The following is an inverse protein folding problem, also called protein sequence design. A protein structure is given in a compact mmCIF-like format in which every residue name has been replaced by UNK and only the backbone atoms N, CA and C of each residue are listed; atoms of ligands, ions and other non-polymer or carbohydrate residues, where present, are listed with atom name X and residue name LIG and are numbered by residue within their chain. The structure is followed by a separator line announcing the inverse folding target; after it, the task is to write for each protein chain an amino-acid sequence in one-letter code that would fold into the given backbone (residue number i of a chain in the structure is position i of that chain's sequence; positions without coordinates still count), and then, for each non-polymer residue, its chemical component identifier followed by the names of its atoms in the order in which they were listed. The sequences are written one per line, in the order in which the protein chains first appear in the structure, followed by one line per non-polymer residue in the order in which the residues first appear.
data_IF_733838693966
#
_entry.id   IF_733838693966
#
_cell.length_a   1.000
_cell.length_b   1.000
_cell.length_c   1.000
_cell.angle_alpha   90.00
_cell.angle_beta   90.00
_cell.angle_gamma   90.00
#
_symmetry.space_group_name_H-M   'P 1'
#
loop_
_entity.id
_entity.type
_entity.pdbx_description
1 polymer ?
#
# COMPACT_ATOMS: atom_id res chain seq x y z
N UNK A 1 41.00 0.34 -54.03
CA UNK A 1 39.50 0.85 -54.17
C UNK A 1 38.60 0.05 -52.81
N UNK A 2 38.35 0.55 -51.55
CA UNK A 2 38.04 -0.28 -50.58
C UNK A 2 36.70 0.36 -50.56
N UNK A 3 35.55 -0.01 -50.60
CA UNK A 3 34.35 0.67 -49.95
C UNK A 3 33.83 0.36 -48.56
N UNK A 4 34.02 1.79 -48.27
CA UNK A 4 33.37 1.59 -46.57
C UNK A 4 32.01 0.94 -46.49
N UNK A 5 31.39 0.49 -46.40
CA UNK A 5 30.20 0.44 -45.71
C UNK A 5 29.82 1.25 -44.65
N UNK A 6 29.17 2.62 -44.17
CA UNK A 6 28.82 2.84 -42.91
C UNK A 6 27.58 2.16 -42.37
N UNK A 7 27.49 1.64 -41.80
CA UNK A 7 25.85 1.14 -40.92
C UNK A 7 25.64 2.36 -40.31
N UNK A 8 24.67 3.03 -40.48
CA UNK A 8 23.89 3.70 -39.13
C UNK A 8 23.31 2.73 -38.57
N UNK A 9 23.57 3.17 -36.95
CA UNK A 9 22.74 1.98 -36.00
C UNK A 9 21.45 2.65 -35.95
N UNK A 10 20.23 2.38 -36.33
CA UNK A 10 19.06 3.26 -35.41
C UNK A 10 19.18 2.99 -34.26
N UNK A 11 18.88 3.50 -33.29
CA UNK A 11 19.34 3.11 -31.53
C UNK A 11 17.50 3.27 -31.62
N UNK A 12 16.83 2.64 -31.46
CA UNK A 12 15.29 2.72 -31.58
C UNK A 12 15.18 2.64 -29.55
N UNK A 13 15.26 3.70 -29.30
CA UNK A 13 14.64 4.39 -28.21
C UNK A 13 13.25 3.55 -27.78
N UNK A 14 13.44 2.36 -27.02
CA UNK A 14 12.25 1.77 -26.74
C UNK A 14 11.88 2.18 -25.54
N UNK A 15 10.97 3.35 -25.78
CA UNK A 15 10.50 3.94 -24.53
C UNK A 15 9.20 2.50 -24.26
N UNK A 16 8.84 2.04 -23.29
CA UNK A 16 8.34 1.15 -22.72
C UNK A 16 6.68 2.15 -22.17
N UNK A 17 6.05 2.02 -23.47
CA UNK A 17 4.32 2.55 -23.32
C UNK A 17 3.69 1.34 -22.70
N UNK A 18 4.25 2.31 -21.40
CA UNK A 18 3.06 1.09 -20.01
C UNK A 18 1.78 1.11 -20.29
N UNK A 19 1.08 2.31 -21.03
CA UNK A 19 -0.32 2.79 -21.54
C UNK A 19 -0.47 2.50 -23.09
N UNK A 20 -1.17 1.03 -22.89
CA UNK A 20 -1.76 0.88 -24.50
C UNK A 20 -3.52 0.78 -23.58
N UNK A 21 -4.30 1.54 -24.07
CA UNK A 21 -5.74 2.37 -23.49
C UNK A 21 -6.50 1.35 -24.11
N UNK A 22 -6.38 0.02 -24.51
CA UNK A 22 -7.39 -0.94 -24.90
C UNK A 22 -6.93 -2.55 -24.67
N UNK A 23 -5.86 -2.80 -24.04
CA UNK A 23 -5.69 -3.89 -23.36
C UNK A 23 -6.03 -3.93 -21.45
N UNK A 24 -7.05 -4.32 -21.47
CA UNK A 24 -7.59 -3.87 -20.65
C UNK A 24 -7.07 -3.57 -19.13
N UNK A 25 -7.20 -2.83 -18.66
CA UNK A 25 -7.06 -2.18 -17.25
C UNK A 25 -7.05 -3.30 -16.11
N UNK A 26 -7.60 -4.15 -16.17
CA UNK A 26 -7.29 -5.63 -14.96
C UNK A 26 -6.15 -5.84 -15.17
N UNK A 27 -5.12 -5.39 -16.36
CA UNK A 27 -3.78 -6.18 -15.79
C UNK A 27 -3.12 -5.20 -14.93
N UNK A 28 -4.06 -3.84 -14.53
CA UNK A 28 -3.30 -2.83 -13.61
C UNK A 28 -3.63 -3.80 -11.94
N UNK A 29 -4.40 -4.62 -11.56
CA UNK A 29 -5.33 -4.96 -10.47
C UNK A 29 -3.99 -5.49 -9.78
N UNK A 30 -2.78 -5.65 -10.28
CA UNK A 30 -1.89 -6.58 -9.82
C UNK A 30 -1.37 -5.36 -8.28
N UNK A 31 -1.24 -3.79 -8.69
CA UNK A 31 -0.92 -3.24 -7.64
C UNK A 31 -1.79 -3.07 -6.36
N UNK A 32 -2.40 -3.59 -6.17
CA UNK A 32 -4.04 -3.93 -5.21
C UNK A 32 -3.45 -4.33 -4.32
N UNK A 33 -3.47 -4.31 -3.22
CA UNK A 33 -3.14 -4.41 -2.04
C UNK A 33 -4.00 -4.14 -0.95
N UNK A 34 -3.59 -5.24 0.24
CA UNK A 34 -4.04 -5.10 1.70
C UNK A 34 -3.44 -4.40 2.78
N UNK A 35 -3.67 -3.39 3.47
CA UNK A 35 -3.36 -2.80 4.42
C UNK A 35 -2.67 -3.57 5.64
N UNK A 36 -1.81 -3.46 6.11
CA UNK A 36 -1.31 -4.21 7.12
C UNK A 36 -1.24 -5.78 6.68
N UNK A 37 -1.37 -6.09 5.32
CA UNK A 37 -1.63 -7.69 4.83
C UNK A 37 -3.17 -8.41 5.40
N UNK A 38 -3.80 -7.95 6.44
CA UNK A 38 -4.56 -8.66 7.18
C UNK A 38 -5.65 -7.70 6.93
N UNK A 39 -6.01 -6.78 6.40
CA UNK A 39 -7.17 -5.42 6.37
C UNK A 39 -7.40 -5.32 7.87
N UNK A 40 -8.41 -5.03 8.42
CA UNK A 40 -9.04 -4.67 9.11
C UNK A 40 -9.57 -6.06 10.45
N UNK A 41 -10.25 -7.22 9.62
CA UNK A 41 -10.60 -8.30 10.63
C UNK A 41 -10.49 -9.34 10.19
N UNK A 42 -10.02 -9.85 9.16
CA UNK A 42 -9.75 -10.98 8.91
C UNK A 42 -8.41 -11.81 9.10
N UNK A 43 -7.53 -10.88 8.86
CA UNK A 43 -6.13 -11.64 9.59
C UNK A 43 -5.19 -11.20 10.47
N UNK A 44 -4.46 -11.62 11.10
CA UNK A 44 -3.74 -10.51 12.23
C UNK A 44 -2.70 -9.66 11.06
N UNK A 45 -2.64 -8.24 11.53
CA UNK A 45 -1.92 -7.26 10.59
C UNK A 45 -0.13 -7.66 10.46
N UNK A 46 0.64 -7.58 9.58
CA UNK A 46 2.14 -7.38 9.51
C UNK A 46 2.73 -8.87 10.20
N UNK A 47 2.21 -9.95 9.89
CA UNK A 47 2.67 -10.95 9.67
C UNK A 47 2.77 -11.88 8.67
N UNK A 48 4.10 -12.64 8.45
CA UNK A 48 4.77 -13.01 7.55
C UNK A 48 3.48 -14.36 7.20
N UNK A 49 2.42 -15.01 7.56
CA UNK A 49 1.84 -15.58 7.22
C UNK A 49 0.69 -15.04 6.96
N UNK A 50 0.14 -13.99 7.27
CA UNK A 50 -0.54 -13.18 6.61
C UNK A 50 0.03 -12.31 5.04
N UNK A 51 1.27 -12.08 5.12
CA UNK A 51 1.48 -11.94 3.60
C UNK A 51 1.40 -12.72 3.04
N UNK A 52 2.19 -14.16 3.09
CA UNK A 52 1.86 -15.22 1.90
C UNK A 52 0.52 -15.32 1.47
N UNK A 53 -0.06 -14.93 2.67
CA UNK A 53 -1.72 -15.55 1.82
C UNK A 53 -1.98 -14.52 1.12
N UNK A 54 -1.74 -12.96 0.80
CA UNK A 54 -1.89 -12.04 0.53
C UNK A 54 -1.66 -12.01 -1.09
N UNK A 55 0.03 -12.16 -1.16
CA UNK A 55 0.98 -13.12 -2.15
C UNK A 55 -0.02 -13.96 -3.07
N UNK A 56 0.15 -15.21 -2.55
CA UNK A 56 -0.66 -16.34 -2.91
C UNK A 56 -2.43 -16.19 -3.09
N UNK A 57 -3.11 -15.16 -2.63
CA UNK A 57 -4.30 -14.59 -3.58
C UNK A 57 -3.89 -13.72 -4.80
N UNK A 58 -2.86 -13.45 -4.97
CA UNK A 58 -2.42 -12.59 -6.20
C UNK A 58 -2.76 -10.98 -5.73
N UNK A 59 -2.52 -10.64 -4.35
CA UNK A 59 -1.90 -9.03 -4.08
C UNK A 59 -1.30 -8.64 -3.57
N UNK A 60 -0.52 -7.53 -3.96
CA UNK A 60 0.35 -6.82 -3.17
C UNK A 60 -0.17 -6.98 -1.35
N UNK A 61 0.69 -6.52 -1.00
CA UNK A 61 0.53 -6.05 0.34
C UNK A 61 1.37 -5.09 0.81
N UNK A 62 0.35 -3.96 1.59
CA UNK A 62 0.97 -2.73 2.42
C UNK A 62 1.45 -3.29 4.50
N UNK A 63 2.41 -3.23 4.19
CA UNK A 63 3.49 -3.23 6.02
C UNK A 63 3.95 -2.29 6.27
N UNK A 64 4.33 -2.15 7.63
CA UNK A 64 5.20 -1.13 8.76
C UNK A 64 6.01 -1.42 9.10
N UNK A 65 6.89 -1.40 8.75
CA UNK A 65 8.53 -1.25 9.21
C UNK A 65 8.81 -0.57 10.08
N UNK A 66 9.54 -0.79 11.44
CA UNK A 66 10.40 -0.55 12.36
C UNK A 66 11.36 -0.99 12.88
N UNK A 67 12.08 -0.76 14.16
CA UNK A 67 13.67 -0.92 14.45
C UNK A 67 12.85 -1.96 16.17
N UNK A 68 13.65 -2.20 16.14
CA UNK A 68 13.74 -2.35 17.77
C UNK A 68 15.13 -1.69 18.73
N UNK A 69 15.03 -1.84 19.99
CA UNK A 69 15.80 -1.13 20.46
C UNK A 69 17.14 -1.56 20.22
N UNK A 70 17.77 -2.75 19.82
CA UNK A 70 18.96 -3.34 19.34
C UNK A 70 18.76 -2.93 17.74
N UNK A 71 18.16 -2.67 16.96
CA UNK A 71 18.24 -2.40 15.94
C UNK A 71 17.57 -3.24 14.75
N UNK A 72 17.01 -4.48 15.45
CA UNK A 72 16.60 -5.25 14.12
C UNK A 72 15.36 -4.70 13.57
N UNK A 73 15.08 -4.71 12.25
CA UNK A 73 13.97 -4.49 11.58
C UNK A 73 12.78 -5.00 11.87
N UNK A 74 11.56 -4.78 12.02
CA UNK A 74 10.53 -5.74 12.30
C UNK A 74 9.65 -5.11 11.56
N UNK A 75 8.39 -5.76 10.65
CA UNK A 75 6.74 -5.97 10.63
C UNK A 75 6.08 -5.23 11.78
N UNK A 76 5.73 -4.02 11.87
CA UNK A 76 4.75 -3.79 12.99
C UNK A 76 4.72 -2.48 13.22
N UNK A 77 3.30 -2.01 12.87
CA UNK A 77 2.48 -1.29 12.88
C UNK A 77 2.80 0.22 13.95
N UNK A 78 1.97 -1.07 15.17
CA UNK A 78 2.12 0.39 16.78
C UNK A 78 2.94 0.77 17.38
N UNK A 79 3.64 1.18 18.22
CA UNK A 79 4.60 2.02 18.61
C UNK A 79 4.82 1.00 20.09
N UNK A 80 4.09 0.17 20.52
CA UNK A 80 3.67 -0.55 21.49
C UNK A 80 3.28 -2.20 21.30
N UNK A 81 2.79 -3.04 21.63
CA UNK A 81 2.19 -4.44 21.65
C UNK A 81 0.99 -4.26 22.16
N UNK A 82 0.45 -3.37 22.86
CA UNK A 82 -0.86 -3.30 23.51
C UNK A 82 -2.39 -3.83 22.90
N UNK A 83 -2.17 -3.25 21.33
CA UNK A 83 -2.92 -4.05 20.36
C UNK A 83 -2.64 -5.39 20.08
N UNK A 84 -1.97 -5.87 19.82
CA UNK A 84 -1.63 -7.04 19.17
C UNK A 84 -0.62 -8.07 20.51
N UNK A 85 0.09 -7.87 21.16
CA UNK A 85 0.63 -8.89 21.82
C UNK A 85 0.11 -9.47 22.60
N UNK A 86 0.00 -11.29 22.62
CA UNK A 86 -0.82 -11.42 23.90
C UNK A 86 -0.18 -12.47 24.81
N UNK A 87 -0.28 -12.62 25.60
CA UNK A 87 0.59 -13.98 26.10
C UNK A 87 1.58 -12.92 27.37
N UNK A 88 1.19 -12.03 27.45
CA UNK A 88 2.74 -10.98 28.22
C UNK A 88 1.83 -9.80 29.14
N UNK A 89 2.57 -9.68 30.29
CA UNK A 89 2.30 -8.63 31.13
C UNK A 89 1.77 -7.36 30.51
N UNK A 90 0.99 -6.83 30.92
CA UNK A 90 0.43 -5.43 30.44
C UNK A 90 1.57 -4.25 30.97
N UNK A 91 2.60 -4.36 32.00
CA UNK A 91 3.76 -3.49 31.83
C UNK A 91 4.82 -4.07 30.18
N UNK A 92 5.12 -4.77 29.99
CA UNK A 92 5.75 -5.08 28.65
C UNK A 92 4.72 -4.88 27.75
N UNK A 93 3.74 -5.25 27.56
CA UNK A 93 3.01 -4.65 26.45
C UNK A 93 2.66 -2.98 26.61
N UNK A 94 3.10 -2.62 27.18
CA UNK A 94 3.48 -0.84 27.25
C UNK A 94 4.31 -0.56 27.07
N UNK A 95 5.68 -1.08 27.31
CA UNK A 95 6.92 -0.73 26.34
C UNK A 95 6.94 -0.14 25.09
N UNK A 96 8.03 0.45 24.80
CA UNK A 96 8.02 1.28 23.34
C UNK A 96 9.03 0.43 22.84
N UNK A 97 8.51 -0.50 21.36
CA UNK A 97 9.43 -1.53 20.80
C UNK A 97 10.62 -1.02 21.01
N UNK A 98 11.07 0.37 19.97
CA UNK A 98 12.17 1.07 19.87
C UNK A 98 13.13 1.96 20.48
N UNK A 99 12.24 2.15 22.02
CA UNK A 99 13.23 2.73 22.67
C UNK A 99 13.64 1.04 23.81
N UNK A 100 12.64 0.64 24.31
CA UNK A 100 12.96 -0.43 24.91
C UNK A 100 13.17 -1.66 25.01
N UNK A 101 12.39 -2.32 23.90
CA UNK A 101 12.79 -4.04 23.76
C UNK A 101 13.74 -3.98 22.65
N UNK A 102 14.55 -5.21 22.92
CA UNK A 102 15.23 -6.14 22.09
C UNK A 102 14.48 -6.88 21.12
N UNK A 103 14.91 -7.10 19.91
CA UNK A 103 14.31 -8.60 19.14
C UNK A 103 14.44 -9.82 19.91
N UNK A 104 15.17 -10.25 20.60
CA UNK A 104 14.99 -11.50 21.96
C UNK A 104 13.94 -11.67 22.83
N UNK A 105 13.60 -10.18 23.16
CA UNK A 105 12.34 -9.96 24.23
C UNK A 105 10.85 -10.39 23.46
N UNK A 106 11.10 -10.16 22.18
CA UNK A 106 10.01 -10.14 21.38
C UNK A 106 9.69 -11.06 20.65
N UNK A 107 10.52 -11.74 19.85
CA UNK A 107 10.51 -12.42 18.90
C UNK A 107 9.35 -13.57 18.64
N UNK A 108 8.89 -14.28 19.90
CA UNK A 108 7.48 -15.03 20.26
C UNK A 108 7.11 -14.84 20.73
N UNK A 109 6.72 -13.71 20.94
CA UNK A 109 5.33 -12.96 21.17
C UNK A 109 4.26 -13.50 20.42
N UNK A 110 3.29 -14.04 20.89
CA UNK A 110 1.66 -14.12 20.07
C UNK A 110 1.53 -12.91 19.48
N UNK A 111 1.14 -12.21 18.36
CA UNK A 111 0.22 -11.31 17.35
C UNK A 111 -0.71 -11.80 16.70
N UNK A 112 -1.49 -12.74 16.94
CA UNK A 112 -1.94 -13.09 16.35
C UNK A 112 -3.77 -13.83 17.07
N UNK A 113 -3.57 -14.09 18.45
CA UNK A 113 -4.61 -14.70 19.11
C UNK A 113 -6.18 -13.16 19.37
N UNK A 114 -4.91 -11.52 19.17
CA UNK A 114 -5.72 -10.44 19.24
C UNK A 114 -7.10 -10.77 18.40
N UNK A 115 -6.88 -11.05 17.36
CA UNK A 115 -7.71 -10.86 15.96
C UNK A 115 -9.29 -11.79 16.91
N UNK A 116 -8.91 -12.76 17.39
CA UNK A 116 -10.13 -13.43 17.54
C UNK A 116 -11.00 -12.63 19.11
N UNK A 117 -10.52 -11.80 19.94
CA UNK A 117 -11.44 -11.08 20.86
C UNK A 117 -11.86 -9.80 19.78
N UNK A 118 -11.42 -9.60 18.56
CA UNK A 118 -11.96 -8.24 17.74
C UNK A 118 -13.13 -9.10 16.84
N UNK A 119 -12.93 -10.44 16.60
CA UNK A 119 -13.60 -11.47 15.46
C UNK A 119 -13.17 -12.47 16.02
N UNK A 120 -14.69 -13.09 17.43
CA UNK A 120 -14.95 -14.09 17.72
C UNK A 120 -15.15 -14.98 16.45
N UNK A 121 -15.54 -15.04 15.35
CA UNK A 121 -15.30 -16.18 14.55
C UNK A 121 -14.23 -15.98 13.85
N UNK A 122 -12.87 -15.66 13.92
CA UNK A 122 -12.12 -15.51 13.19
C UNK A 122 -11.02 -16.86 13.67
N UNK A 123 -10.19 -17.85 12.73
CA UNK A 123 -9.49 -18.45 12.89
C UNK A 123 -8.74 -18.44 13.85
N UNK A 124 -7.93 -19.76 14.66
CA UNK A 124 -6.91 -19.58 15.10
C UNK A 124 -5.27 -19.48 14.39
N UNK A 125 -5.09 -17.77 14.75
CA UNK A 125 -3.62 -17.35 14.76
C UNK A 125 -2.48 -17.16 15.85
N UNK A 126 -3.03 -17.63 16.73
CA UNK A 126 -2.35 -17.62 18.00
C UNK A 126 -0.47 -18.46 17.52
N UNK A 127 -0.06 -18.86 16.57
CA UNK A 127 1.00 -18.82 16.38
C UNK A 127 2.04 -18.08 15.38
N UNK A 128 0.97 -16.98 15.15
CA UNK A 128 1.46 -16.04 14.34
C UNK A 128 2.37 -14.81 15.54
N UNK A 129 3.56 -14.58 14.55
CA UNK A 129 5.01 -13.98 15.00
C UNK A 129 4.95 -12.52 14.35
N UNK A 130 5.92 -11.94 15.13
CA UNK A 130 6.16 -10.36 14.13
C UNK A 130 7.09 -10.74 13.39
N UNK A 131 7.38 -10.58 12.25
CA UNK A 131 8.68 -10.89 10.93
C UNK A 131 9.33 -10.05 11.37
N UNK A 132 10.81 -10.19 11.22
CA UNK A 132 11.82 -9.18 10.35
C UNK A 132 12.19 -9.29 8.88
N UNK A 133 12.25 -7.79 8.87
CA UNK A 133 12.23 -7.09 6.94
C UNK A 133 12.88 -8.20 6.41
N UNK A 134 14.15 -8.83 6.77
CA UNK A 134 14.98 -9.72 6.49
C UNK A 134 13.76 -11.08 5.94
N UNK A 135 13.22 -11.69 7.03
CA UNK A 135 12.35 -12.60 6.81
C UNK A 135 11.22 -12.52 5.71
N UNK A 136 11.11 -11.09 5.70
CA UNK A 136 9.69 -10.47 4.73
C UNK A 136 10.45 -10.52 3.47
N UNK A 137 11.41 -9.87 3.34
CA UNK A 137 12.14 -10.13 2.25
C UNK A 137 12.44 -11.49 1.21
N UNK A 138 12.80 -11.86 2.37
CA UNK A 138 13.28 -13.57 1.71
C UNK A 138 11.90 -14.41 1.34
N UNK A 139 10.90 -14.15 1.67
CA UNK A 139 9.33 -14.57 0.98
C UNK A 139 9.37 -14.31 -0.22
N UNK A 140 9.77 -13.09 -0.98
CA UNK A 140 9.52 -12.29 -1.79
C UNK A 140 10.76 -13.19 -2.82
N UNK A 141 11.54 -13.49 -2.19
CA UNK A 141 12.85 -13.92 -3.60
C UNK A 141 12.31 -14.87 -4.38
N UNK A 142 12.71 -15.03 -5.90
CA UNK A 142 11.84 -15.88 -6.69
C UNK A 142 10.54 -15.49 -6.97
N UNK A 143 9.85 -14.72 -6.07
CA UNK A 143 8.50 -14.40 -6.53
C UNK A 143 8.20 -12.79 -7.13
N UNK A 144 9.08 -12.69 -8.49
CA UNK A 144 8.70 -11.54 -9.00
C UNK A 144 7.42 -10.45 -8.89
N UNK A 145 6.49 -11.31 -8.65
CA UNK A 145 4.78 -10.69 -8.57
C UNK A 145 4.29 -10.20 -7.18
N UNK A 146 5.46 -10.74 -5.58
CA UNK A 146 5.05 -10.12 -4.83
C UNK A 146 5.34 -9.12 -4.47
N UNK A 147 4.81 -7.63 -4.33
CA UNK A 147 4.92 -6.91 -3.99
C UNK A 147 4.75 -6.15 -2.79
N UNK A 148 5.60 -5.26 -1.85
CA UNK A 148 5.60 -5.08 -0.61
C UNK A 148 5.56 -3.42 -0.75
N UNK A 149 4.59 -2.85 -0.26
CA UNK A 149 4.10 -1.38 -0.05
C UNK A 149 4.57 -1.10 1.85
N UNK A 150 6.17 -0.86 1.64
CA UNK A 150 6.35 -0.20 3.08
C UNK A 150 6.43 0.91 3.21
N UNK A 151 5.41 0.85 4.90
CA UNK A 151 4.98 2.24 5.53
C UNK A 151 6.53 2.39 6.38
N UNK A 152 7.37 3.11 6.22
CA UNK A 152 8.11 3.58 7.17
C UNK A 152 7.89 4.02 8.41
N UNK A 153 8.20 3.26 9.45
CA UNK A 153 7.74 3.87 11.06
C UNK A 153 8.67 3.81 11.54
N UNK A 154 9.90 4.46 11.56
CA UNK A 154 11.28 4.90 12.15
C UNK A 154 12.28 3.50 12.00
N UNK A 155 11.99 2.35 11.29
CA UNK A 155 13.44 2.06 10.85
C UNK A 155 14.45 2.72 10.19
N UNK A 156 14.15 4.03 9.73
CA UNK A 156 14.54 4.66 8.44
C UNK A 156 14.71 4.54 6.32
N UNK A 157 14.69 4.89 5.63
CA UNK A 157 14.63 4.54 4.60
C UNK A 157 15.97 4.05 3.62
N UNK A 158 16.90 4.63 3.80
CA UNK A 158 18.26 4.07 4.00
C UNK A 158 18.29 2.60 4.76
N UNK A 159 18.18 1.80 5.22
CA UNK A 159 18.19 0.91 6.27
C UNK A 159 16.97 -0.25 5.53
N UNK A 160 15.90 0.25 5.33
CA UNK A 160 14.56 -0.60 4.13
C UNK A 160 15.79 -0.56 2.90
N UNK A 161 16.00 0.46 2.28
CA UNK A 161 16.99 0.08 0.95
C UNK A 161 17.82 -0.58 0.61
N UNK A 162 18.78 -0.86 1.96
CA UNK A 162 19.79 -1.23 2.42
C UNK A 162 19.75 -3.33 2.07
N UNK A 163 18.08 -3.37 2.91
CA UNK A 163 17.54 -4.88 3.60
C UNK A 163 16.97 -5.25 1.58
N UNK A 164 16.33 -3.93 1.23
CA UNK A 164 15.83 -4.64 -0.26
C UNK A 164 17.02 -5.18 -0.76
N UNK A 165 18.35 -4.52 -1.45
CA UNK A 165 19.01 -4.57 -1.89
C UNK A 165 20.16 -5.91 -2.02
N UNK A 166 20.17 -6.14 -0.66
CA UNK A 166 20.66 -7.41 -0.08
C UNK A 166 20.09 -8.38 -0.19
N UNK A 167 18.39 -8.69 -0.02
CA UNK A 167 18.00 -9.51 -0.02
C UNK A 167 17.33 -9.82 -2.03
N UNK A 168 17.84 -8.63 -2.94
CA UNK A 168 17.49 -8.83 -4.19
C UNK A 168 16.28 -8.46 -5.00
N UNK A 169 15.93 -7.64 -3.96
CA UNK A 169 13.87 -7.53 -4.25
C UNK A 169 13.60 -5.91 -4.60
N UNK A 170 14.43 -5.52 -4.43
CA UNK A 170 14.71 -3.70 -5.01
C UNK A 170 13.50 -3.12 -5.40
N UNK A 171 13.05 -4.41 -6.44
CA UNK A 171 12.19 -3.48 -7.39
C UNK A 171 10.59 -4.36 -7.10
N UNK A 172 10.90 -5.29 -6.33
CA UNK A 172 9.25 -5.23 -5.54
C UNK A 172 9.37 -4.27 -4.43
N UNK A 173 9.63 -3.76 -4.22
CA UNK A 173 9.13 -2.77 -2.39
C UNK A 173 9.16 -1.38 -3.02
N UNK A 174 7.87 -1.08 -2.84
CA UNK A 174 7.81 0.55 -2.56
C UNK A 174 7.93 0.89 -1.29
N UNK A 175 8.50 2.35 -1.47
CA UNK A 175 8.27 3.04 -0.23
C UNK A 175 6.84 3.80 -0.14
N UNK A 176 6.28 3.69 1.09
CA UNK A 176 4.85 4.20 1.26
C UNK A 176 4.74 5.01 2.12
N UNK A 177 3.77 6.10 1.84
CA UNK A 177 3.70 7.17 3.14
C UNK A 177 2.60 8.60 2.34
N UNK A 178 2.57 9.53 3.36
CA UNK A 178 1.27 10.83 2.92
C UNK A 178 2.45 12.09 2.70
N UNK A 179 3.87 11.64 2.63
CA UNK A 179 4.72 12.94 2.35
C UNK A 179 5.47 12.99 0.75
N UNK A 180 5.10 13.63 0.34
CA UNK A 180 5.88 14.15 -1.24
C UNK A 180 6.73 13.98 -1.07
N UNK A 181 7.49 14.53 0.06
CA UNK A 181 9.21 14.91 0.07
C UNK A 181 9.84 13.27 0.72
N UNK A 182 9.11 12.40 0.94
CA UNK A 182 9.42 11.78 1.75
C UNK A 182 9.74 10.46 0.41
N UNK A 183 8.50 10.80 -0.45
CA UNK A 183 8.85 10.24 -2.09
C UNK A 183 10.24 10.37 -2.38
N UNK A 184 10.63 11.87 -2.80
CA UNK A 184 11.39 12.27 -3.68
C UNK A 184 13.14 11.40 -2.67
N UNK A 185 12.82 11.48 -1.52
CA UNK A 185 14.07 11.53 -0.33
C UNK A 185 14.18 9.66 -0.54
N UNK A 186 12.87 8.91 -0.91
CA UNK A 186 13.89 7.89 -0.83
C UNK A 186 14.48 7.77 -2.48
N UNK A 187 13.50 8.65 -3.55
CA UNK A 187 14.87 7.60 -5.11
C UNK A 187 15.96 8.51 -4.71
N UNK A 188 16.41 9.43 -3.78
CA UNK A 188 17.66 9.40 -3.82
C UNK A 188 18.73 8.38 -3.03
N UNK A 189 18.04 7.66 -2.20
CA UNK A 189 18.22 6.77 -1.29
C UNK A 189 18.53 5.03 -1.86
N UNK A 190 17.37 5.00 -2.75
CA UNK A 190 17.84 3.81 -3.69
C UNK A 190 17.13 4.61 -5.32
N UNK A 191 17.86 4.46 -6.01
CA UNK A 191 17.75 5.43 -6.82
C UNK A 191 17.23 4.18 -8.51
N UNK A 192 16.32 4.65 -9.13
CA UNK A 192 15.09 3.79 -9.19
C UNK A 192 14.08 2.94 -8.69
N UNK A 193 14.42 3.24 -7.15
CA UNK A 193 13.52 2.77 -6.07
C UNK A 193 11.98 3.66 -6.44
N UNK A 194 10.92 2.64 -6.21
CA UNK A 194 9.55 2.61 -6.19
C UNK A 194 8.74 3.46 -5.39
N UNK A 195 7.47 4.18 -5.55
CA UNK A 195 6.81 4.39 -4.63
C UNK A 195 5.14 4.92 -4.45
N UNK A 196 4.49 4.26 -3.66
CA UNK A 196 3.33 4.63 -3.52
C UNK A 196 3.20 6.08 -2.47
N UNK A 197 2.71 7.02 -3.37
CA UNK A 197 2.05 8.29 -2.49
C UNK A 197 0.61 8.23 -1.84
N UNK A 198 0.24 8.38 -1.06
CA UNK A 198 -0.72 8.44 -0.55
C UNK A 198 -1.00 9.71 -0.01
N UNK A 199 -2.45 9.90 -0.71
CA UNK A 199 -3.12 11.48 -0.65
C UNK A 199 -4.42 11.53 -0.09
N UNK A 200 -5.11 12.12 0.85
CA UNK A 200 -5.90 12.10 1.38
C UNK A 200 -6.11 11.39 2.66
N UNK A 201 -5.40 11.05 3.44
CA UNK A 201 -5.02 10.47 4.70
C UNK A 201 -5.84 10.97 5.60
N UNK A 202 -5.62 12.39 6.04
CA UNK A 202 -6.21 13.30 7.03
C UNK A 202 -6.81 14.53 6.43
N UNK A 203 -8.08 14.97 6.74
CA UNK A 203 -8.94 14.69 7.99
C UNK A 203 -9.96 13.51 7.60
N UNK A 204 -10.34 12.66 8.50
CA UNK A 204 -11.17 11.41 8.40
C UNK A 204 -12.13 11.95 8.13
N UNK A 205 -13.19 12.16 7.48
CA UNK A 205 -14.70 12.65 7.12
C UNK A 205 -15.55 12.01 7.93
N UNK A 206 -16.19 12.92 8.89
CA UNK A 206 -17.74 12.00 9.38
C UNK A 206 -17.98 10.88 8.56
N UNK A 207 -19.34 10.01 8.61
CA UNK A 207 -20.21 8.93 8.31
C UNK A 207 -21.13 9.77 7.64
N UNK A 208 -21.48 11.12 8.02
CA UNK A 208 -22.31 12.16 8.32
C UNK A 208 -21.60 13.37 7.99
N UNK A 209 -21.08 13.39 6.43
CA UNK A 209 -20.41 14.86 5.97
C UNK A 209 -21.16 15.54 5.45
N UNK A 210 -21.43 16.76 5.65
CA UNK A 210 -21.76 18.34 4.63
C UNK A 210 -20.79 18.83 3.66
N UNK A 211 -21.10 19.43 2.61
CA UNK A 211 -20.40 20.45 1.91
C UNK A 211 -19.29 21.14 2.51
N UNK A 212 -19.30 21.54 3.38
CA UNK A 212 -18.06 22.06 4.35
C UNK A 212 -17.30 20.92 4.41
N UNK A 213 -17.58 19.48 5.04
CA UNK A 213 -16.76 19.06 5.26
C UNK A 213 -15.75 18.54 3.94
N UNK A 214 -16.69 18.33 2.53
CA UNK A 214 -16.35 17.88 1.71
C UNK A 214 -15.33 18.89 0.73
N UNK A 215 -15.26 20.13 0.84
CA UNK A 215 -14.54 21.31 0.14
C UNK A 215 -12.97 20.96 1.49
N UNK A 216 -13.26 20.96 2.66
CA UNK A 216 -12.09 20.48 3.68
C UNK A 216 -11.34 19.57 3.18
N UNK A 217 -11.61 18.48 2.75
CA UNK A 217 -10.90 17.81 2.49
C UNK A 217 -10.33 17.06 1.34
N UNK A 218 -11.06 18.11 0.39
CA UNK A 218 -10.76 18.88 -1.45
C UNK A 218 -9.45 19.44 -1.17
N UNK A 219 -9.51 20.27 -0.51
CA UNK A 219 -8.27 20.97 -0.12
C UNK A 219 -7.36 20.97 0.78
N UNK A 220 -7.04 19.97 1.07
CA UNK A 220 -6.26 18.97 1.38
C UNK A 220 -5.74 18.33 0.84
N UNK A 221 -6.29 17.97 -0.26
CA UNK A 221 -6.00 16.67 -1.46
C UNK A 221 -4.93 17.70 -2.18
N UNK A 222 -5.87 18.68 -2.43
CA UNK A 222 -4.91 20.03 -3.22
C UNK A 222 -3.53 20.08 -2.89
N UNK A 223 -3.39 20.60 -1.21
CA UNK A 223 -2.21 20.87 -0.63
C UNK A 223 -1.07 19.64 -0.93
N UNK A 224 -1.50 18.19 -1.15
CA UNK A 224 -0.26 17.42 -1.92
C UNK A 224 -0.37 17.32 -3.41
N UNK A 225 -1.24 17.94 -3.87
CA UNK A 225 -1.25 17.76 -5.41
C UNK A 225 -0.81 18.63 -5.95
N UNK A 226 -0.46 20.07 -5.29
CA UNK A 226 0.44 21.30 -5.58
C UNK A 226 1.81 20.47 -5.21
N UNK A 227 1.93 19.96 -4.04
CA UNK A 227 3.07 19.25 -4.29
C UNK A 227 4.03 18.60 -5.45
N UNK A 228 3.01 18.49 -5.49
CA UNK A 228 3.25 16.83 -6.92
C UNK A 228 3.43 17.66 -8.23
N UNK A 229 2.84 18.59 -8.21
CA UNK A 229 2.48 19.17 -9.63
C UNK A 229 3.75 20.26 -9.66
N UNK A 230 4.18 20.87 -8.96
CA UNK A 230 5.72 21.54 -8.62
C UNK A 230 6.47 20.80 -9.16
N UNK A 231 7.02 19.58 -8.25
CA UNK A 231 7.45 18.62 -8.52
C UNK A 231 8.01 18.04 -9.79
N UNK A 232 6.64 18.33 -10.53
CA UNK A 232 6.61 17.52 -12.01
C UNK A 232 6.68 16.11 -11.90
N UNK A 233 5.61 15.59 -10.75
CA UNK A 233 5.41 14.28 -10.52
C UNK A 233 6.56 12.99 -9.98
N UNK A 234 8.03 13.69 -10.35
CA UNK A 234 9.07 12.98 -10.05
C UNK A 234 8.71 12.36 -8.50
N UNK A 235 9.79 11.24 -8.80
CA UNK A 235 9.42 10.09 -7.32
C UNK A 235 8.11 9.59 -7.15
N UNK A 236 7.06 9.81 -8.10
CA UNK A 236 5.90 8.70 -7.78
C UNK A 236 5.89 7.79 -9.11
N UNK A 237 5.35 6.68 -8.58
CA UNK A 237 5.61 5.66 -9.41
C UNK A 237 3.99 5.57 -8.90
N UNK A 238 3.62 5.19 -8.03
CA UNK A 238 1.84 5.14 -8.14
C UNK A 238 0.93 5.79 -7.09
N UNK A 239 0.01 5.85 -6.84
CA UNK A 239 -0.78 6.38 -5.98
C UNK A 239 -2.25 5.92 -5.15
N UNK A 240 -1.72 5.98 -3.64
CA UNK A 240 -3.01 5.39 -3.29
C UNK A 240 -3.59 6.33 -2.53
N UNK A 241 -5.57 6.83 -3.50
CA UNK A 241 -6.22 7.82 -2.80
C UNK A 241 -7.33 7.58 -1.75
N UNK A 242 -7.11 8.12 -1.06
CA UNK A 242 -8.06 7.89 0.45
C UNK A 242 -9.63 8.31 0.36
N UNK A 243 -10.59 8.00 0.28
CA UNK A 243 -11.63 8.04 -0.22
C UNK A 243 -12.60 7.02 1.05
N UNK A 244 -14.15 8.25 1.03
CA UNK A 244 -15.18 7.68 1.89
C UNK A 244 -16.37 7.26 0.95
N UNK A 245 -17.17 6.54 1.51
CA UNK A 245 -17.98 6.29 1.09
C UNK A 245 -19.11 5.82 1.20
N UNK A 246 -20.65 7.02 1.56
CA UNK A 246 -22.09 6.42 2.20
C UNK A 246 -22.73 6.48 1.53
N UNK A 247 -23.79 5.30 0.80
CA UNK A 247 -24.65 5.12 -0.34
C UNK A 247 -25.76 6.24 0.05
N UNK A 248 -25.96 6.46 1.30
CA UNK A 248 -26.88 7.31 1.84
C UNK A 248 -26.62 8.64 1.60
N UNK A 249 -25.33 9.60 1.85
CA UNK A 249 -25.53 10.68 1.24
C UNK A 249 -25.65 11.26 -0.01
N UNK A 250 -25.77 12.59 -0.12
CA UNK A 250 -26.54 13.06 -1.64
C UNK A 250 -25.10 13.56 -2.12
N UNK A 251 -23.74 13.47 -1.39
CA UNK A 251 -22.45 12.66 -2.44
C UNK A 251 -22.19 11.80 -1.84
N UNK A 252 -22.46 10.84 -2.53
CA UNK A 252 -21.82 9.68 -2.18
C UNK A 252 -20.29 9.12 -1.58
N UNK A 253 -19.20 10.37 -2.10
CA UNK A 253 -18.10 9.85 -2.16
C UNK A 253 -17.49 11.60 -1.62
N UNK A 254 -16.62 11.05 -0.57
CA UNK A 254 -15.05 12.15 -0.35
C UNK A 254 -14.30 11.76 -0.19
N UNK A 255 -13.61 12.48 -1.29
CA UNK A 255 -13.66 13.61 -2.17
C UNK A 255 -14.38 13.64 -3.16
N UNK A 256 -15.64 14.01 -3.52
CA UNK A 256 -16.41 14.29 -5.06
C UNK A 256 -16.02 12.94 -5.95
N UNK A 257 -16.95 12.55 -6.30
CA UNK A 257 -16.26 11.22 -7.76
C UNK A 257 -16.25 12.11 -8.49
N UNK A 258 -16.61 13.35 -8.84
CA UNK A 258 -15.86 14.21 -10.33
C UNK A 258 -14.52 14.67 -9.74
N UNK A 259 -13.88 14.78 -8.64
CA UNK A 259 -12.69 15.43 -8.28
C UNK A 259 -12.54 14.66 -8.14
N UNK A 260 -12.53 12.99 -7.83
CA UNK A 260 -11.80 11.87 -7.78
C UNK A 260 -11.02 11.72 -9.04
N UNK A 261 -12.19 11.30 -9.93
CA UNK A 261 -12.06 11.38 -11.32
C UNK A 261 -10.67 12.13 -12.14
N UNK A 262 -11.42 13.16 -11.80
CA UNK A 262 -10.16 14.34 -12.10
C UNK A 262 -8.67 14.07 -11.59
N UNK A 263 -8.43 14.00 -10.45
CA UNK A 263 -7.11 13.41 -9.95
C UNK A 263 -6.25 12.18 -10.78
N UNK A 264 -7.43 11.19 -10.82
CA UNK A 264 -7.04 9.83 -11.47
C UNK A 264 -6.51 10.27 -12.77
N UNK A 265 -7.66 11.01 -13.71
CA UNK A 265 -7.06 11.50 -15.33
C UNK A 265 -5.94 12.24 -15.23
N UNK A 266 -5.58 12.82 -14.18
CA UNK A 266 -4.09 13.79 -14.32
C UNK A 266 -2.81 12.70 -14.05
N UNK A 267 -3.15 11.88 -12.86
CA UNK A 267 -1.68 11.18 -12.69
C UNK A 267 -2.18 9.97 -13.99
N UNK A 268 -3.26 9.64 -14.35
CA UNK A 268 -2.85 9.09 -15.95
C UNK A 268 -2.17 9.67 -16.92
N UNK A 269 -2.35 11.01 -17.08
CA UNK A 269 -1.59 11.93 -18.17
C UNK A 269 -0.38 11.94 -18.01
N UNK A 270 0.89 11.57 -16.63
CA UNK A 270 1.63 11.40 -16.45
C UNK A 270 1.89 9.99 -16.31
N UNK A 271 1.37 8.96 -16.95
CA UNK A 271 1.83 7.16 -16.85
C UNK A 271 1.57 7.28 -15.17
N UNK A 272 0.88 7.40 -14.57
CA UNK A 272 1.39 6.71 -12.93
C UNK A 272 -0.25 6.36 -12.34
N UNK A 273 -0.11 5.16 -12.37
CA UNK A 273 -1.31 4.16 -12.02
C UNK A 273 -1.53 4.73 -10.75
N UNK A 274 -2.86 4.71 -10.87
CA UNK A 274 -3.60 5.03 -9.11
C UNK A 274 -4.23 3.51 -8.77
N UNK A 275 -4.53 3.94 -7.28
CA UNK A 275 -5.02 3.17 -6.32
C UNK A 275 -6.41 3.92 -5.65
N UNK A 276 -7.81 3.33 -4.84
CA UNK A 276 -8.05 3.95 -3.81
C UNK A 276 -8.68 2.77 -2.83
N UNK A 277 -8.44 3.55 -1.28
CA UNK A 277 -8.89 2.43 -0.58
C UNK A 277 -9.73 3.34 -0.31
N UNK A 278 -10.88 2.74 0.27
CA UNK A 278 -12.59 3.23 0.38
C UNK A 278 -12.82 2.43 2.26
N UNK A 279 -12.13 3.74 2.66
CA UNK A 279 -11.81 3.58 4.41
C UNK A 279 -13.62 3.14 5.08
N UNK A 280 -14.45 3.88 4.62
CA UNK A 280 -15.83 3.64 4.79
C UNK A 280 -17.00 2.98 3.44
N UNK A 281 -17.17 2.09 3.79
CA UNK A 281 -17.84 1.22 2.57
C UNK A 281 -16.71 0.28 1.93
N UNK A 282 -15.83 0.17 2.16
CA UNK A 282 -14.83 -0.58 1.53
C UNK A 282 -15.25 -2.67 2.28
N UNK A 283 -16.27 -2.55 3.19
CA UNK A 283 -16.75 -3.66 2.48
C UNK A 283 -18.24 -4.33 1.93
N UNK A 284 -18.21 -3.41 0.85
CA UNK A 284 -19.18 -3.51 -0.13
C UNK A 284 -18.38 -3.90 -1.35
N UNK A 285 -19.02 -4.83 -2.34
CA UNK A 285 -18.37 -4.81 -3.92
C UNK A 285 -18.51 -3.47 -4.17
N UNK A 286 -20.08 -2.75 -4.25
CA UNK A 286 -20.51 -1.60 -5.20
C UNK A 286 -19.33 -0.83 -5.04
N UNK A 287 -18.37 -0.37 -4.03
CA UNK A 287 -17.67 0.68 -3.89
C UNK A 287 -16.30 0.36 -5.06
N UNK A 288 -15.99 -0.63 -4.73
CA UNK A 288 -14.88 -0.75 -5.55
C UNK A 288 -15.06 -0.70 -7.30
N UNK A 289 -16.52 -1.20 -6.94
CA UNK A 289 -16.78 -0.80 -9.13
C UNK A 289 -17.11 0.63 -9.48
N UNK A 290 -17.41 0.74 -8.42
CA UNK A 290 -17.70 2.46 -8.75
C UNK A 290 -16.10 3.01 -9.01
N UNK A 291 -15.26 2.70 -8.13
CA UNK A 291 -14.01 2.95 -7.83
C UNK A 291 -13.43 2.88 -9.64
N UNK A 292 -13.12 1.54 -9.41
CA UNK A 292 -13.18 1.26 -11.00
C UNK A 292 -13.51 1.81 -12.35
N UNK A 293 -14.67 2.15 -12.32
CA UNK A 293 -15.45 2.90 -13.28
C UNK A 293 -14.99 4.23 -13.21
N UNK A 294 -15.03 4.86 -12.52
CA UNK A 294 -14.25 6.14 -12.36
C UNK A 294 -12.42 6.38 -12.91
N UNK A 295 -11.86 5.08 -13.07
CA UNK A 295 -10.17 4.74 -13.85
C UNK A 295 -9.60 4.38 -12.50
N UNK A 296 -9.72 3.93 -11.22
CA UNK A 296 -8.42 3.04 -10.83
C UNK A 296 -7.82 2.00 -11.12
N UNK A 297 -6.68 2.12 -11.25
CA UNK A 297 -6.11 0.94 -11.75
C UNK A 297 -5.99 -0.18 -10.48
N UNK A 298 -6.27 -0.19 -9.13
CA UNK A 298 -6.00 -0.88 -8.36
C UNK A 298 -6.74 -0.02 -6.77
N UNK A 299 -6.92 -1.19 -5.72
CA UNK A 299 -7.59 -1.13 -5.24
C UNK A 299 -6.56 -1.05 -3.41
N UNK A 300 -6.55 -0.27 -2.81
CA UNK A 300 -6.09 -0.33 -1.20
C UNK A 300 -7.58 -0.91 -0.34
N UNK A 301 -6.50 -1.91 0.50
CA UNK A 301 -8.29 -2.30 1.45
C UNK A 301 -8.19 -2.99 2.91
N UNK A 302 -8.89 -2.73 3.44
CA UNK A 302 -8.88 -3.20 4.67
C UNK A 302 -10.21 -4.84 5.25
N UNK A 303 -10.73 -4.93 3.70
CA UNK A 303 -11.62 -5.65 3.52
C UNK A 303 -11.55 -6.54 2.41
N UNK A 304 -10.25 -7.61 2.72
CA UNK A 304 -9.31 -8.59 1.39
C UNK A 304 -10.17 -8.79 0.68
N UNK A 305 -11.00 -9.94 1.81
CA UNK A 305 -12.28 -10.96 0.66
C UNK A 305 -12.79 -10.19 -0.32
N UNK A 306 -13.98 -9.10 0.17
CA UNK A 306 -14.06 -8.24 -0.32
C UNK A 306 -13.17 -7.87 -1.96
N UNK A 307 -12.84 -7.24 -1.76
CA UNK A 307 -12.08 -7.15 -2.72
C UNK A 307 -11.47 -8.00 -3.53
N UNK A 308 -11.14 -9.50 -3.36
CA UNK A 308 -11.01 -10.46 -3.99
C UNK A 308 -12.02 -11.06 -4.51
N UNK A 309 -13.20 -10.69 -4.93
CA UNK A 309 -13.92 -11.09 -4.91
C UNK A 309 -14.42 -9.94 -6.15
N UNK A 310 -14.17 -9.09 -6.00
CA UNK A 310 -14.78 -7.77 -6.94
C UNK A 310 -13.31 -7.98 -7.90
N UNK A 311 -12.03 -8.03 -7.99
CA UNK A 311 -10.61 -8.61 -8.96
C UNK A 311 -10.99 -9.84 -9.74
N UNK A 312 -11.41 -10.52 -9.14
CA UNK A 312 -12.57 -12.19 -9.95
C UNK A 312 -13.23 -11.55 -11.09
N UNK A 313 -14.15 -11.12 -10.51
CA UNK A 313 -15.30 -10.48 -11.05
C UNK A 313 -14.88 -9.66 -12.66
N UNK A 314 -14.30 -8.46 -12.10
CA UNK A 314 -13.58 -8.00 -13.06
C UNK A 314 -12.57 -8.55 -14.42
N UNK A 315 -11.99 -9.49 -13.64
CA UNK A 315 -11.06 -10.29 -14.67
C UNK A 315 -11.80 -11.04 -15.65
N UNK A 316 -13.08 -11.57 -15.06
CA UNK A 316 -14.29 -12.28 -15.70
C UNK A 316 -15.12 -11.57 -16.98
N UNK A 317 -14.68 -9.86 -16.75
CA UNK A 317 -15.42 -9.03 -17.63
C UNK A 317 -17.21 -9.21 -16.66
N UNK A 318 -16.93 -9.21 -15.29
CA UNK A 318 -18.44 -9.10 -14.90
C UNK A 318 -17.88 -7.70 -14.19
N UNK A 319 -19.08 -6.79 -14.03
CA UNK A 319 -18.60 -5.62 -13.85
C UNK A 319 -20.27 -5.18 -13.01
N UNK A 320 -20.77 -6.29 -12.49
CA UNK A 320 -22.49 -6.29 -11.65
C UNK A 320 -21.70 -7.69 -10.78
#
# INVERSE_FOLDING_TARGET
MKKVLLIAGLALAGGCCWFCPEKGRTDLLYISHVHRGGGKLERPDNTLETFKWCWENGSALECDCRKTKDGVGIMLHDRTLKRTGRGISAEMAAKKVSEELTWNEIKDIDVGSYLKELNPSAADFSHHRIPTIEATFAAMKGHPTYLCFVDEKGAGPEYIARKAVEAGVQDQVYYTGESYQKALDWTKVLPNGKTLLWIGTWPVPKPEHNAADIARFEAHFEKIMNQVRAGGYKGVSAVSLHSYYNPKAAEPFVPRASYLKKIIDEFHAHGIPVCSIPFAGGDKEEVYFKLFEMGCDGFSTDYPSVMFSVIRKLKEGKRK
#
